data_IF_333808010977
#
_entry.id   IF_333808010977
#
_cell.length_a   1.000
_cell.length_b   1.000
_cell.length_c   1.000
_cell.angle_alpha   90.00
_cell.angle_beta   90.00
_cell.angle_gamma   90.00
#
_symmetry.space_group_name_H-M   'P 1'
#
loop_
_entity.id
_entity.type
_entity.pdbx_description
1 polymer ?
#
# COMPACT_ATOMS: atom_id res chain seq x y z
N UNK A 1 -10.09 28.48 -11.90
CA UNK A 1 -10.77 29.30 -12.75
C UNK A 1 -12.30 29.35 -12.57
N UNK A 2 -13.03 30.28 -12.62
CA UNK A 2 -14.35 30.47 -13.15
C UNK A 2 -15.56 30.18 -11.97
N UNK A 3 -15.68 31.20 -10.95
CA UNK A 3 -16.82 30.68 -10.14
C UNK A 3 -18.04 31.44 -10.98
N UNK A 4 -19.31 30.74 -11.28
CA UNK A 4 -20.13 31.31 -11.79
C UNK A 4 -21.10 31.99 -11.12
N UNK A 5 -21.51 33.05 -10.36
CA UNK A 5 -22.52 33.73 -9.65
C UNK A 5 -23.97 33.99 -10.35
N UNK A 6 -24.58 32.56 -10.79
CA UNK A 6 -25.90 33.11 -11.48
C UNK A 6 -26.48 33.70 -10.40
N UNK A 7 -26.79 35.24 -9.71
CA UNK A 7 -27.89 35.41 -8.74
C UNK A 7 -29.28 35.60 -9.70
N UNK A 8 -29.83 34.83 -9.63
CA UNK A 8 -31.32 34.65 -10.15
C UNK A 8 -32.12 35.72 -8.94
N UNK A 9 -32.12 37.06 -9.41
CA UNK A 9 -33.06 38.08 -8.73
C UNK A 9 -34.32 38.08 -9.06
N UNK A 10 -35.29 36.69 -9.04
CA UNK A 10 -36.59 36.80 -9.10
C UNK A 10 -37.44 37.35 -8.57
N UNK A 11 -38.05 38.71 -8.28
CA UNK A 11 -39.48 38.62 -7.98
C UNK A 11 -39.98 39.81 -7.08
N UNK A 12 -39.11 41.14 -7.41
CA UNK A 12 -40.23 42.14 -6.69
C UNK A 12 -40.22 43.35 -7.59
N UNK A 13 -41.20 42.99 -8.43
CA UNK A 13 -42.19 44.26 -9.07
C UNK A 13 -43.22 44.18 -8.71
N UNK A 14 -44.19 43.57 -7.74
CA UNK A 14 -45.67 43.81 -7.31
C UNK A 14 -45.98 44.76 -6.09
N UNK A 15 -44.94 45.31 -5.88
CA UNK A 15 -45.26 45.86 -4.85
C UNK A 15 -45.67 47.53 -4.64
N UNK A 16 -44.98 47.60 -5.88
CA UNK A 16 -45.12 49.22 -6.07
C UNK A 16 -46.19 49.72 -7.32
N UNK A 17 -47.16 48.37 -7.87
CA UNK A 17 -48.16 48.66 -8.24
C UNK A 17 -49.30 48.93 -7.37
N UNK A 18 -49.36 48.71 -6.32
CA UNK A 18 -50.64 48.33 -5.35
C UNK A 18 -50.19 49.61 -4.61
N UNK A 19 -49.56 51.03 -5.02
CA UNK A 19 -49.65 52.05 -4.24
C UNK A 19 -50.22 53.26 -5.29
N UNK A 20 -50.32 52.91 -6.94
CA UNK A 20 -50.79 53.78 -7.95
C UNK A 20 -52.53 53.62 -8.02
N UNK A 21 -53.35 52.77 -7.34
CA UNK A 21 -54.32 52.51 -7.73
C UNK A 21 -55.26 53.44 -6.43
N UNK A 22 -54.56 53.40 -5.73
CA UNK A 22 -55.63 54.35 -4.38
C UNK A 22 -55.89 55.96 -4.88
N UNK A 23 -55.35 56.38 -6.26
CA UNK A 23 -55.09 57.53 -6.76
C UNK A 23 -56.07 57.58 -7.79
N UNK A 24 -56.50 56.63 -8.62
CA UNK A 24 -57.49 56.72 -9.59
C UNK A 24 -58.77 55.91 -9.56
N UNK A 25 -59.40 55.93 -8.35
CA UNK A 25 -60.23 55.56 -8.17
C UNK A 25 -61.98 56.93 -7.54
N UNK A 26 -61.14 58.28 -7.62
CA UNK A 26 -62.08 59.60 -6.92
C UNK A 26 -62.50 60.10 -8.30
N UNK A 27 -62.24 59.76 -9.72
CA UNK A 27 -62.61 60.73 -10.53
C UNK A 27 -63.49 59.99 -11.63
N UNK A 28 -64.24 58.76 -11.31
CA UNK A 28 -65.17 58.47 -12.20
C UNK A 28 -66.10 57.68 -11.45
N UNK A 29 -67.32 58.41 -11.23
CA UNK A 29 -68.64 57.90 -10.56
C UNK A 29 -69.14 57.06 -11.30
N UNK A 30 -68.65 55.53 -11.82
CA UNK A 30 -68.90 54.44 -11.76
C UNK A 30 -69.40 53.77 -10.65
N UNK A 31 -70.60 53.95 -9.82
CA UNK A 31 -70.76 52.90 -9.08
C UNK A 31 -71.63 51.58 -9.43
N UNK A 32 -70.65 50.63 -9.53
CA UNK A 32 -71.50 49.40 -9.24
C UNK A 32 -70.61 48.66 -8.10
N UNK A 33 -71.39 48.63 -6.98
CA UNK A 33 -70.89 48.32 -5.50
C UNK A 33 -70.12 46.25 -6.29
N UNK A 34 -71.03 46.06 -7.20
CA UNK A 34 -70.32 44.71 -8.42
C UNK A 34 -69.05 44.86 -8.93
N UNK A 35 -68.54 46.08 -9.56
CA UNK A 35 -67.22 46.51 -9.93
C UNK A 35 -66.38 46.65 -8.68
N UNK A 36 -66.31 47.08 -7.52
CA UNK A 36 -65.12 46.68 -6.17
C UNK A 36 -65.46 45.29 -5.93
N UNK A 37 -66.27 44.69 -5.57
CA UNK A 37 -66.18 43.57 -4.93
C UNK A 37 -65.40 42.09 -5.50
N UNK A 38 -66.01 42.91 -7.68
CA UNK A 38 -64.86 41.34 -8.31
C UNK A 38 -63.57 42.35 -8.35
N UNK A 39 -63.42 43.44 -7.90
CA UNK A 39 -61.37 43.81 -7.94
C UNK A 39 -61.07 43.59 -6.72
N UNK A 40 -61.89 43.42 -5.48
CA UNK A 40 -61.28 42.86 -4.09
C UNK A 40 -61.47 41.39 -4.59
N UNK A 41 -61.97 40.64 -4.49
CA UNK A 41 -62.53 39.10 -5.19
C UNK A 41 -60.82 38.80 -6.33
N UNK A 42 -60.59 39.07 -7.25
CA UNK A 42 -59.30 39.16 -8.12
C UNK A 42 -58.32 39.88 -7.23
N UNK A 43 -58.12 40.63 -6.23
CA UNK A 43 -57.35 40.96 -5.62
C UNK A 43 -56.73 39.65 -4.47
N UNK A 44 -57.71 39.14 -3.66
CA UNK A 44 -58.18 38.04 -2.99
C UNK A 44 -57.63 36.59 -3.20
N UNK A 45 -57.62 36.49 -4.61
CA UNK A 45 -57.46 35.42 -5.57
C UNK A 45 -55.93 35.70 -6.18
N UNK A 46 -55.68 36.82 -6.28
CA UNK A 46 -54.21 37.17 -6.97
C UNK A 46 -53.43 36.85 -5.54
N UNK A 47 -54.00 37.21 -4.58
CA UNK A 47 -53.11 37.25 -3.16
C UNK A 47 -52.70 35.88 -2.91
N UNK A 48 -53.81 35.12 -2.98
CA UNK A 48 -53.95 33.21 -2.73
C UNK A 48 -52.71 32.98 -3.40
N UNK A 49 -53.11 32.95 -4.75
CA UNK A 49 -52.26 32.57 -6.08
C UNK A 49 -50.61 32.93 -6.06
N UNK A 50 -50.39 34.18 -5.42
CA UNK A 50 -48.91 34.51 -5.20
C UNK A 50 -48.84 33.39 -4.12
N UNK A 51 -49.44 33.40 -3.02
CA UNK A 51 -49.03 32.48 -2.30
C UNK A 51 -48.47 31.47 -2.31
N UNK A 52 -49.58 30.29 -3.03
CA UNK A 52 -49.48 29.35 -3.24
C UNK A 52 -48.32 29.17 -4.35
N UNK A 53 -47.90 29.58 -5.24
CA UNK A 53 -46.72 29.78 -5.83
C UNK A 53 -45.58 30.59 -5.06
N UNK A 54 -45.39 30.88 -3.75
CA UNK A 54 -44.73 31.16 -3.27
C UNK A 54 -44.00 30.09 -2.33
N UNK A 55 -45.17 29.08 -2.03
CA UNK A 55 -44.64 27.85 -1.01
C UNK A 55 -44.38 26.74 -2.27
N UNK A 56 -44.98 26.82 -3.21
CA UNK A 56 -43.87 25.70 -4.52
C UNK A 56 -42.72 26.58 -4.69
N UNK A 57 -42.26 27.76 -4.96
CA UNK A 57 -40.73 27.87 -5.40
C UNK A 57 -39.96 27.49 -4.21
N UNK A 58 -40.40 28.26 -3.20
CA UNK A 58 -39.80 27.64 -1.82
C UNK A 58 -39.57 25.95 -1.50
N UNK A 59 -40.42 24.99 -1.83
CA UNK A 59 -40.84 23.95 -1.97
C UNK A 59 -39.74 23.21 -2.79
N UNK A 60 -39.71 23.67 -4.22
CA UNK A 60 -38.68 23.59 -5.23
C UNK A 60 -37.22 23.33 -4.82
N UNK A 61 -37.23 25.06 -4.07
CA UNK A 61 -35.53 24.98 -3.76
C UNK A 61 -35.00 24.33 -2.88
N UNK A 62 -36.24 23.92 -1.66
CA UNK A 62 -35.76 22.83 -0.82
C UNK A 62 -35.58 21.38 -1.44
N UNK A 63 -36.35 20.89 -2.40
CA UNK A 63 -35.97 19.75 -2.94
C UNK A 63 -34.17 19.64 -3.95
N UNK A 64 -34.40 21.00 -4.81
CA UNK A 64 -33.08 21.29 -5.88
C UNK A 64 -31.90 21.12 -4.28
N UNK A 65 -31.95 22.02 -3.41
CA UNK A 65 -31.08 21.76 -2.31
C UNK A 65 -30.46 20.35 -1.43
N UNK A 66 -31.49 19.74 -1.39
CA UNK A 66 -31.29 18.16 -1.01
C UNK A 66 -31.00 17.42 -2.16
N UNK A 67 -31.11 17.03 -3.61
CA UNK A 67 -30.83 16.67 -4.36
C UNK A 67 -29.09 17.22 -4.09
N UNK A 68 -28.40 18.25 -4.64
CA UNK A 68 -27.47 18.63 -4.52
C UNK A 68 -26.71 18.35 -3.10
N UNK A 69 -27.01 18.13 -2.19
CA UNK A 69 -26.83 17.59 -0.61
C UNK A 69 -26.32 16.45 -1.35
N UNK A 70 -27.22 15.03 -1.80
CA UNK A 70 -27.02 13.91 -1.92
C UNK A 70 -26.06 14.12 -3.22
N UNK A 71 -26.08 14.65 -4.13
CA UNK A 71 -25.35 14.18 -5.19
C UNK A 71 -23.77 14.55 -4.29
N UNK A 72 -23.39 15.59 -3.78
CA UNK A 72 -22.36 16.02 -3.19
C UNK A 72 -21.79 14.55 -1.77
N UNK A 73 -22.79 14.32 -1.42
CA UNK A 73 -22.42 12.87 -0.59
C UNK A 73 -22.43 11.76 -1.25
N UNK A 74 -22.97 11.53 -2.71
CA UNK A 74 -22.45 10.41 -3.61
C UNK A 74 -21.26 10.18 -3.89
N UNK A 75 -20.77 11.87 -4.34
CA UNK A 75 -19.02 12.06 -5.23
C UNK A 75 -18.52 12.07 -4.21
N UNK A 76 -18.07 11.96 -2.96
CA UNK A 76 -17.57 11.61 -1.40
C UNK A 76 -17.21 10.41 -1.42
N UNK A 77 -18.38 9.88 -1.66
CA UNK A 77 -18.39 8.32 -0.87
C UNK A 77 -17.67 7.30 -2.34
N UNK A 78 -17.93 7.90 -3.65
CA UNK A 78 -17.37 7.33 -4.41
C UNK A 78 -15.71 7.65 -4.27
N UNK A 79 -15.13 9.34 -4.01
CA UNK A 79 -13.53 9.46 -4.02
C UNK A 79 -13.54 8.26 -3.04
N UNK A 80 -13.87 8.80 -1.38
CA UNK A 80 -13.62 7.76 -0.42
C UNK A 80 -13.14 6.15 -0.71
N UNK A 81 -14.11 5.64 -1.93
CA UNK A 81 -13.89 4.18 -2.13
C UNK A 81 -12.60 4.18 -3.16
N UNK A 82 -12.64 4.96 -3.88
CA UNK A 82 -11.46 5.13 -5.02
C UNK A 82 -10.20 5.21 -4.30
N UNK A 83 -9.94 5.93 -3.38
CA UNK A 83 -8.93 6.28 -2.54
C UNK A 83 -8.69 4.98 -1.76
N UNK A 84 -9.78 4.32 -1.06
CA UNK A 84 -9.51 3.32 -0.70
C UNK A 84 -8.86 1.47 -1.41
N UNK A 85 -9.61 1.74 -2.60
CA UNK A 85 -8.85 0.69 -3.53
C UNK A 85 -7.33 0.49 -3.96
N UNK A 86 -7.19 1.91 -3.77
CA UNK A 86 -6.33 2.53 -4.59
C UNK A 86 -4.60 1.79 -3.32
N UNK A 87 -5.66 2.67 -2.06
CA UNK A 87 -4.21 2.03 -0.65
C UNK A 87 -4.46 0.57 -0.89
N UNK A 88 -5.47 0.02 -1.08
CA UNK A 88 -5.53 -1.64 -0.93
C UNK A 88 -4.84 -2.33 -1.79
N UNK A 89 -4.80 -1.60 -3.40
CA UNK A 89 -4.09 -1.80 -4.15
C UNK A 89 -2.25 -2.07 -3.76
N UNK A 90 -2.28 -0.78 -3.74
CA UNK A 90 -0.29 -0.43 -3.41
C UNK A 90 -0.16 -1.10 -2.35
N UNK A 91 -0.97 -1.56 -1.13
CA UNK A 91 -0.78 -2.17 0.00
C UNK A 91 -0.33 -4.10 -0.61
N UNK A 92 -1.07 -4.49 -1.55
CA UNK A 92 -0.79 -5.91 -2.12
C UNK A 92 0.45 -5.88 -2.96
N UNK A 93 0.81 -4.60 -3.70
CA UNK A 93 1.78 -4.82 -3.99
C UNK A 93 3.01 -4.54 -3.72
N UNK A 94 3.17 -3.77 -2.48
CA UNK A 94 3.96 -3.74 -1.52
C UNK A 94 4.36 -5.03 -0.91
N UNK A 95 3.38 -5.79 -0.64
CA UNK A 95 3.25 -7.07 0.22
C UNK A 95 3.69 -8.09 -0.57
N UNK A 96 3.38 -8.11 -2.07
CA UNK A 96 4.23 -9.13 -3.36
C UNK A 96 5.23 -8.88 -3.31
N UNK A 97 5.99 -7.12 -3.83
CA UNK A 97 7.52 -6.99 -3.47
C UNK A 97 8.14 -7.31 -2.35
N UNK A 98 7.43 -7.28 -1.29
CA UNK A 98 8.18 -7.61 0.25
C UNK A 98 8.28 -9.36 -0.03
N UNK A 99 7.41 -10.37 -0.38
CA UNK A 99 7.40 -11.56 -0.91
C UNK A 99 8.52 -11.86 -1.28
N UNK A 100 8.68 -11.04 -2.63
CA UNK A 100 10.27 -11.45 -3.49
C UNK A 100 11.08 -11.28 -2.99
N UNK A 101 11.25 -10.07 -2.36
CA UNK A 101 12.43 -9.89 -1.68
C UNK A 101 13.16 -10.78 -0.87
N UNK A 102 12.15 -11.39 0.08
CA UNK A 102 12.24 -12.44 0.86
C UNK A 102 12.89 -13.41 0.40
N UNK A 103 11.90 -14.04 -0.49
CA UNK A 103 12.17 -15.20 -1.59
C UNK A 103 13.42 -15.37 -1.77
N UNK A 104 13.80 -14.07 -2.82
CA UNK A 104 15.40 -13.92 -2.94
C UNK A 104 16.24 -13.61 -2.56
N UNK A 105 15.99 -12.77 -1.10
CA UNK A 105 17.21 -12.98 -0.28
C UNK A 105 17.31 -14.09 1.11
N UNK A 106 16.53 -14.97 0.80
CA UNK A 106 16.72 -16.50 2.14
C UNK A 106 18.27 -16.93 1.34
N UNK A 107 18.74 -18.17 2.41
CA UNK A 107 19.75 -18.59 1.92
C UNK A 107 18.96 -19.58 1.26
N UNK A 108 20.16 -20.40 0.19
CA UNK A 108 19.88 -21.33 -0.48
C UNK A 108 19.97 -22.53 -0.16
N UNK A 109 18.59 -23.23 -0.18
CA UNK A 109 18.90 -24.38 0.38
C UNK A 109 18.77 -25.31 -0.84
N UNK A 110 19.77 -26.85 -0.52
CA UNK A 110 19.33 -27.84 -0.99
C UNK A 110 18.08 -28.50 -1.09
N UNK A 111 17.91 -28.70 -2.76
CA UNK A 111 16.60 -29.82 -2.90
C UNK A 111 17.12 -31.11 -2.50
N UNK A 112 16.17 -32.11 -1.02
CA UNK A 112 16.06 -33.55 -1.13
C UNK A 112 16.17 -34.26 -2.48
N UNK A 113 16.35 -35.64 -2.23
CA UNK A 113 16.18 -36.18 -3.62
C UNK A 113 14.19 -36.53 -3.70
N UNK A 114 13.85 -36.84 -3.03
CA UNK A 114 12.43 -37.39 -2.82
C UNK A 114 11.91 -35.88 -3.72
N UNK A 115 12.08 -34.47 -3.09
CA UNK A 115 11.59 -33.19 -3.58
C UNK A 115 12.48 -33.01 -5.13
N UNK A 116 13.36 -33.36 -5.66
CA UNK A 116 14.25 -33.16 -7.04
C UNK A 116 13.09 -34.28 -7.69
N UNK A 117 12.84 -35.24 -7.35
CA UNK A 117 11.95 -36.72 -8.45
C UNK A 117 10.51 -35.57 -8.51
N UNK A 118 9.94 -35.47 -7.45
CA UNK A 118 9.00 -34.37 -7.45
C UNK A 118 8.55 -33.47 -8.07
N UNK A 119 10.28 -32.69 -8.46
CA UNK A 119 10.28 -31.59 -9.47
C UNK A 119 10.12 -32.18 -10.70
N UNK A 120 11.24 -32.55 -10.98
CA UNK A 120 11.35 -33.10 -12.15
C UNK A 120 10.19 -34.40 -13.21
N UNK A 121 9.76 -35.21 -12.35
CA UNK A 121 9.00 -35.99 -12.81
C UNK A 121 7.38 -35.60 -12.62
N UNK A 122 7.14 -34.49 -12.14
CA UNK A 122 5.81 -33.73 -11.85
C UNK A 122 4.55 -34.95 -10.76
N UNK A 123 5.16 -35.71 -9.92
CA UNK A 123 4.79 -36.52 -9.32
C UNK A 123 3.85 -35.49 -7.92
N UNK A 124 2.96 -35.74 -7.90
CA UNK A 124 2.03 -35.21 -6.28
C UNK A 124 2.79 -36.17 -5.32
N UNK A 125 2.53 -35.00 -4.41
CA UNK A 125 3.51 -36.11 -3.05
C UNK A 125 3.06 -37.15 -2.58
N UNK A 126 1.67 -37.70 -2.75
CA UNK A 126 1.08 -38.73 -2.13
C UNK A 126 1.39 -40.07 -2.86
N UNK A 127 1.58 -40.24 -4.04
CA UNK A 127 2.01 -40.79 -5.03
C UNK A 127 3.61 -40.90 -5.06
N UNK A 128 4.39 -40.08 -4.78
CA UNK A 128 5.83 -40.72 -4.71
C UNK A 128 6.38 -41.40 -3.88
N UNK A 129 5.90 -41.58 -2.62
CA UNK A 129 6.64 -42.76 -2.28
C UNK A 129 6.44 -44.05 -2.84
N UNK A 130 4.96 -44.64 -3.94
CA UNK A 130 5.46 -45.77 -4.63
C UNK A 130 5.66 -45.51 -5.52
N UNK A 131 6.19 -44.25 -6.10
CA UNK A 131 7.01 -44.09 -7.35
C UNK A 131 8.49 -44.39 -6.83
N UNK A 132 9.20 -43.75 -5.80
CA UNK A 132 10.74 -44.10 -5.51
C UNK A 132 10.53 -45.46 -5.37
N UNK A 133 9.47 -46.11 -5.10
CA UNK A 133 10.00 -47.63 -4.04
C UNK A 133 9.76 -48.54 -6.22
N UNK A 134 9.59 -47.79 -6.96
CA UNK A 134 9.60 -48.56 -8.48
C UNK A 134 10.72 -48.39 -8.75
N UNK A 135 11.26 -47.62 -8.55
CA UNK A 135 12.49 -47.14 -9.50
C UNK A 135 13.77 -48.21 -8.99
N UNK A 136 14.76 -48.39 -10.14
CA UNK A 136 15.71 -49.42 -9.84
C UNK A 136 16.98 -48.51 -8.77
N UNK A 137 18.18 -49.32 -8.84
CA UNK A 137 18.80 -48.73 -7.81
C UNK A 137 19.74 -47.88 -8.81
N UNK A 138 19.78 -47.94 -9.93
CA UNK A 138 20.84 -47.54 -11.05
C UNK A 138 19.77 -46.13 -11.97
N UNK A 139 18.73 -46.28 -11.65
CA UNK A 139 17.88 -44.64 -11.70
C UNK A 139 17.86 -44.06 -10.49
N UNK A 140 17.87 -44.82 -9.21
CA UNK A 140 17.98 -43.73 -8.25
C UNK A 140 19.20 -43.18 -8.47
N UNK A 141 20.57 -43.90 -8.57
CA UNK A 141 21.91 -43.57 -8.77
C UNK A 141 21.61 -42.11 -9.75
N UNK A 142 21.21 -42.28 -10.94
CA UNK A 142 20.63 -41.14 -11.78
C UNK A 142 20.25 -40.02 -11.09
N UNK A 143 19.29 -40.07 -10.24
CA UNK A 143 18.70 -38.82 -9.78
C UNK A 143 19.18 -38.61 -8.73
N UNK A 144 20.35 -38.89 -8.13
CA UNK A 144 20.99 -38.47 -6.74
C UNK A 144 22.01 -37.46 -7.57
N UNK A 145 22.67 -37.87 -8.23
CA UNK A 145 23.67 -37.11 -9.65
C UNK A 145 23.26 -35.84 -9.97
N UNK A 146 22.08 -35.95 -10.55
CA UNK A 146 21.71 -34.67 -11.21
C UNK A 146 20.68 -33.81 -10.05
N UNK A 147 20.36 -34.69 -8.77
CA UNK A 147 20.17 -33.85 -7.90
C UNK A 147 20.87 -32.23 -7.37
N UNK A 148 22.47 -33.76 -7.21
CA UNK A 148 23.92 -32.35 -6.80
C UNK A 148 24.26 -31.56 -7.96
N UNK A 149 24.12 -32.28 -9.23
CA UNK A 149 24.52 -31.17 -10.15
C UNK A 149 23.76 -30.19 -10.17
N UNK A 150 22.02 -30.05 -10.23
CA UNK A 150 20.97 -29.99 -9.81
C UNK A 150 21.17 -28.44 -8.83
N UNK A 151 21.63 -28.59 -7.38
CA UNK A 151 22.00 -28.39 -6.24
C UNK A 151 23.00 -27.01 -6.05
N UNK A 152 24.08 -28.09 -6.92
CA UNK A 152 25.70 -26.78 -6.60
C UNK A 152 25.02 -26.24 -8.06
N UNK A 153 24.68 -25.92 -9.23
CA UNK A 153 24.55 -25.50 -10.35
C UNK A 153 23.06 -23.95 -9.74
N UNK A 154 22.49 -24.65 -9.30
CA UNK A 154 21.15 -23.98 -7.87
C UNK A 154 22.08 -22.70 -6.96
N UNK A 155 23.13 -22.98 -6.38
CA UNK A 155 24.00 -22.37 -5.70
C UNK A 155 24.77 -21.47 -6.15
N UNK A 156 25.32 -22.07 -7.37
CA UNK A 156 25.82 -20.61 -8.56
C UNK A 156 25.58 -19.60 -8.56
N UNK A 157 24.09 -19.72 -9.02
CA UNK A 157 23.13 -18.41 -9.34
C UNK A 157 23.53 -17.26 -8.06
N UNK A 158 23.73 -17.75 -6.90
CA UNK A 158 23.50 -17.05 -6.21
C UNK A 158 24.18 -16.17 -5.33
N UNK A 159 24.78 -14.91 -5.16
CA UNK A 159 26.01 -14.80 -4.32
C UNK A 159 25.32 -14.40 -2.87
N UNK A 160 26.62 -14.90 -1.88
CA UNK A 160 26.77 -15.41 -0.77
C UNK A 160 26.01 -14.09 -0.06
N UNK A 161 25.85 -13.66 0.98
CA UNK A 161 25.45 -12.33 1.95
C UNK A 161 26.60 -11.89 2.25
N UNK A 162 26.90 -10.58 1.99
CA UNK A 162 28.17 -10.19 2.59
C UNK A 162 28.36 -9.90 3.39
N UNK A 163 29.49 -9.80 4.49
CA UNK A 163 29.77 -9.22 5.62
C UNK A 163 29.88 -7.47 5.49
N UNK A 164 29.20 -7.40 7.02
CA UNK A 164 28.56 -6.09 7.56
C UNK A 164 29.70 -5.25 8.21
N UNK A 165 29.52 -4.36 8.16
CA UNK A 165 30.33 -3.29 8.91
C UNK A 165 29.76 -3.81 10.60
N UNK A 166 30.50 -3.55 11.70
CA UNK A 166 30.03 -3.42 13.26
C UNK A 166 28.73 -2.43 13.05
N UNK A 167 27.90 -2.70 14.06
CA UNK A 167 26.65 -2.36 14.15
C UNK A 167 26.26 -1.23 15.57
N UNK A 168 27.34 -1.79 16.39
CA UNK A 168 27.48 -1.18 17.52
C UNK A 168 29.03 -1.15 18.15
N UNK A 169 28.99 -0.07 19.29
CA UNK A 169 30.53 -0.11 19.83
C UNK A 169 31.02 -1.50 20.25
N UNK A 170 29.97 -2.06 20.94
CA UNK A 170 30.44 -3.93 21.64
C UNK A 170 31.24 -4.26 20.37
N UNK A 171 30.25 -4.39 19.22
CA UNK A 171 30.40 -5.01 17.68
C UNK A 171 32.11 -4.65 17.30
N UNK A 172 33.04 -3.33 17.29
CA UNK A 172 33.52 -2.57 16.93
C UNK A 172 34.81 -3.18 17.93
N UNK A 173 34.81 -3.14 19.26
CA UNK A 173 35.55 -4.03 20.51
C UNK A 173 35.80 -5.34 20.19
N UNK A 174 34.93 -6.00 19.77
CA UNK A 174 34.97 -7.18 19.65
C UNK A 174 35.87 -7.51 18.43
N UNK A 175 35.41 -7.20 17.45
CA UNK A 175 36.51 -7.27 16.01
C UNK A 175 37.83 -7.16 16.53
N UNK A 176 38.33 -5.54 17.38
CA UNK A 176 40.06 -5.13 17.26
C UNK A 176 40.05 -6.42 18.38
N UNK A 177 39.43 -6.73 20.05
CA UNK A 177 39.85 -7.74 20.53
C UNK A 177 39.83 -9.30 19.99
N UNK A 178 39.29 -9.69 19.22
CA UNK A 178 39.03 -10.92 18.61
C UNK A 178 40.65 -10.79 17.80
N UNK A 179 40.75 -10.03 17.13
CA UNK A 179 42.26 -10.00 16.12
C UNK A 179 43.16 -10.34 17.02
N UNK A 180 43.19 -9.48 18.31
CA UNK A 180 44.57 -9.37 19.37
C UNK A 180 44.90 -10.55 19.90
N UNK A 181 43.36 -11.64 20.26
CA UNK A 181 43.61 -13.17 21.09
C UNK A 181 43.35 -13.86 20.32
N UNK A 182 42.90 -13.87 18.94
CA UNK A 182 43.25 -14.96 18.21
C UNK A 182 44.18 -15.97 17.98
N UNK A 183 45.68 -15.23 18.47
CA UNK A 183 46.60 -16.06 18.24
C UNK A 183 46.98 -16.89 19.66
N UNK A 184 46.38 -16.40 20.30
CA UNK A 184 46.27 -17.51 22.14
C UNK A 184 46.00 -18.69 22.17
N UNK A 185 45.82 -19.33 21.07
CA UNK A 185 45.32 -20.74 21.23
C UNK A 185 44.11 -21.22 21.96
N UNK A 186 43.39 -20.33 22.71
CA UNK A 186 42.45 -20.54 23.31
C UNK A 186 41.21 -20.82 22.46
N UNK A 187 40.36 -21.84 22.60
CA UNK A 187 39.05 -21.93 21.99
C UNK A 187 37.89 -21.13 21.87
N UNK A 188 37.57 -20.75 20.65
CA UNK A 188 37.10 -19.56 19.92
C UNK A 188 35.82 -19.02 21.20
N UNK A 189 35.21 -20.32 21.83
CA UNK A 189 33.84 -19.90 22.98
C UNK A 189 34.44 -19.32 24.09
N UNK A 190 35.93 -19.59 24.44
CA UNK A 190 36.63 -19.21 26.13
C UNK A 190 36.90 -17.46 25.19
N UNK A 191 37.77 -17.61 24.39
CA UNK A 191 37.81 -16.31 23.78
C UNK A 191 36.38 -15.23 23.72
N UNK A 192 35.52 -15.39 23.17
CA UNK A 192 34.21 -14.84 23.39
C UNK A 192 33.54 -14.46 24.61
N UNK A 193 33.77 -15.50 25.53
CA UNK A 193 33.56 -14.88 26.92
C UNK A 193 34.70 -14.28 27.43
N UNK A 194 36.03 -14.00 27.71
CA UNK A 194 36.66 -13.12 27.94
C UNK A 194 36.66 -11.78 27.19
N UNK A 195 36.21 -11.91 26.12
CA UNK A 195 36.35 -10.52 25.59
C UNK A 195 34.65 -9.75 26.18
N UNK A 196 33.73 -10.44 26.01
CA UNK A 196 32.73 -9.95 26.98
C UNK A 196 33.09 -9.64 28.38
N UNK A 197 33.69 -10.28 29.32
CA UNK A 197 33.76 -9.83 30.41
C UNK A 197 34.73 -8.60 30.45
N UNK A 198 35.62 -8.89 29.66
CA UNK A 198 36.49 -7.27 29.82
C UNK A 198 35.32 -6.32 29.15
N UNK A 199 34.46 -6.32 28.12
CA UNK A 199 33.58 -5.39 27.65
C UNK A 199 32.81 -5.05 29.15
N UNK A 200 32.14 -6.01 29.82
CA UNK A 200 31.58 -5.64 30.81
C UNK A 200 32.32 -4.70 31.98
N UNK A 201 33.08 -4.82 32.55
CA UNK A 201 34.43 -4.19 33.61
C UNK A 201 34.37 -2.61 32.88
N UNK A 202 34.30 -2.71 31.01
CA UNK A 202 34.18 -1.38 30.97
C UNK A 202 33.49 0.09 31.39
N UNK A 203 34.09 1.19 31.43
CA UNK A 203 33.07 1.76 32.16
C UNK A 203 32.49 3.13 31.20
N UNK A 204 31.81 4.05 31.33
CA UNK A 204 30.75 4.24 30.23
C UNK A 204 31.35 5.23 28.93
N UNK A 205 32.77 5.96 29.35
CA UNK A 205 33.23 6.79 29.00
C UNK A 205 34.51 5.81 28.27
N UNK A 206 34.85 4.79 28.70
CA UNK A 206 35.77 4.14 28.09
C UNK A 206 35.16 3.13 26.70
N UNK A 207 34.00 3.16 26.74
CA UNK A 207 32.26 2.33 25.98
C UNK A 207 32.54 3.80 25.09
N UNK A 208 32.48 4.43 25.32
CA UNK A 208 32.29 5.62 24.23
C UNK A 208 33.03 5.83 22.80
N UNK A 209 34.70 5.21 23.39
CA UNK A 209 35.77 5.91 22.11
C UNK A 209 34.71 4.24 21.02
N UNK A 210 34.17 3.27 21.31
CA UNK A 210 34.28 2.27 20.34
C UNK A 210 32.82 2.55 19.83
N UNK A 211 32.79 3.84 19.63
CA UNK A 211 31.31 4.23 18.80
C UNK A 211 31.50 3.71 17.33
N UNK A 212 30.09 3.29 17.09
CA UNK A 212 30.32 3.63 15.41
C UNK A 212 30.11 4.70 14.83
N UNK A 213 30.68 4.77 13.55
CA UNK A 213 31.12 5.93 12.62
C UNK A 213 29.43 5.78 11.99
N UNK A 214 28.72 7.14 11.94
CA UNK A 214 27.29 7.18 10.89
C UNK A 214 27.58 6.57 9.90
N UNK A 215 28.72 6.93 9.53
CA UNK A 215 29.36 6.49 7.90
C UNK A 215 29.11 5.20 7.65
N UNK A 216 29.88 3.70 9.18
CA UNK A 216 29.27 2.94 8.56
C UNK A 216 27.69 1.95 9.05
N UNK A 217 27.15 2.99 9.07
CA UNK A 217 25.59 2.59 9.33
C UNK A 217 24.98 2.59 7.95
N UNK A 218 25.60 3.91 7.19
CA UNK A 218 25.44 4.45 6.34
C UNK A 218 25.54 3.18 5.01
N UNK A 219 26.69 3.09 5.01
CA UNK A 219 28.06 2.25 4.29
C UNK A 219 27.06 0.78 4.78
N UNK A 220 26.32 0.57 5.35
CA UNK A 220 26.23 -0.86 5.73
C UNK A 220 24.84 -1.50 4.95
N UNK A 221 23.77 0.12 5.26
CA UNK A 221 22.54 0.22 4.63
C UNK A 221 23.10 0.06 3.20
N UNK A 222 24.00 0.66 2.26
CA UNK A 222 24.37 0.90 0.71
C UNK A 222 24.72 -0.33 0.74
N UNK A 223 25.59 -1.63 1.10
CA UNK A 223 25.90 -2.89 1.20
C UNK A 223 24.64 -3.72 1.06
N UNK A 224 24.16 -3.65 1.83
CA UNK A 224 22.51 -4.72 1.95
C UNK A 224 21.81 -4.02 0.62
N UNK A 225 21.51 -2.67 0.81
CA UNK A 225 20.54 -2.54 -0.54
C UNK A 225 21.25 -3.31 -1.98
N UNK A 226 22.56 -2.87 -2.38
CA UNK A 226 23.55 -3.77 -3.53
C UNK A 226 23.32 -4.90 -3.58
N UNK A 227 23.56 -5.56 -2.67
CA UNK A 227 23.58 -7.68 -2.48
C UNK A 227 22.23 -7.52 -2.72
N UNK A 228 21.10 -7.03 -2.32
CA UNK A 228 19.87 -7.29 -2.31
C UNK A 228 18.74 -7.22 -3.37
N UNK A 229 19.25 -5.90 -4.47
CA UNK A 229 19.19 -5.59 -5.94
C UNK A 229 20.29 -6.79 -6.61
N UNK A 230 20.85 -6.77 -6.48
CA UNK A 230 21.82 -8.66 -6.87
C UNK A 230 21.01 -9.66 -7.42
N UNK A 231 20.61 -9.80 -5.60
CA UNK A 231 20.16 -11.02 -5.28
C UNK A 231 18.58 -11.50 -6.38
N UNK A 232 17.92 -9.98 -6.63
CA UNK A 232 16.89 -9.59 -6.97
C UNK A 232 16.81 -10.22 -8.42
N UNK A 233 17.90 -9.74 -9.15
CA UNK A 233 18.03 -9.56 -10.32
C UNK A 233 18.77 -11.68 -10.64
N UNK A 234 19.47 -12.01 -9.77
CA UNK A 234 20.07 -13.51 -9.71
C UNK A 234 19.10 -14.29 -9.38
N UNK A 235 17.60 -14.07 -8.34
CA UNK A 235 16.40 -14.93 -8.22
C UNK A 235 15.87 -14.45 -9.59
N UNK A 236 15.27 -13.60 -10.30
CA UNK A 236 14.69 -13.98 -11.56
C UNK A 236 15.48 -14.83 -12.73
N UNK A 237 16.60 -14.63 -12.74
CA UNK A 237 17.85 -15.87 -13.76
C UNK A 237 17.51 -17.52 -13.26
N UNK A 238 17.23 -17.16 -12.30
CA UNK A 238 17.41 -18.75 -11.20
C UNK A 238 16.08 -19.25 -11.95
N UNK A 239 14.66 -18.42 -11.51
CA UNK A 239 13.34 -18.58 -11.56
C UNK A 239 13.44 -19.43 -12.86
N UNK A 240 14.23 -18.70 -14.39
CA UNK A 240 14.05 -19.08 -15.51
C UNK A 240 14.54 -19.88 -15.67
N UNK A 241 16.24 -20.38 -15.18
CA UNK A 241 16.26 -21.39 -15.43
C UNK A 241 15.75 -22.90 -15.08
N UNK A 242 15.28 -22.42 -13.82
CA UNK A 242 14.25 -23.95 -12.89
C UNK A 242 13.13 -24.35 -13.70
N UNK A 243 12.55 -23.20 -14.47
CA UNK A 243 11.20 -23.62 -15.40
C UNK A 243 12.06 -24.31 -16.27
N UNK A 244 12.91 -23.65 -17.13
CA UNK A 244 13.97 -24.55 -18.31
C UNK A 244 14.28 -25.79 -18.07
N UNK A 245 14.59 -26.07 -16.67
CA UNK A 245 15.45 -27.11 -16.31
C UNK A 245 14.73 -28.56 -16.33
N UNK A 246 14.83 -29.38 -17.75
CA UNK A 246 14.51 -30.72 -18.12
C UNK A 246 15.38 -31.65 -17.52
N UNK A 247 15.04 -32.92 -16.64
CA UNK A 247 15.68 -33.87 -16.48
C UNK A 247 14.93 -35.02 -17.15
N UNK A 248 15.74 -35.90 -17.85
CA UNK A 248 15.64 -36.99 -18.49
C UNK A 248 16.06 -38.16 -18.34
N UNK A 249 15.36 -39.17 -17.82
CA UNK A 249 15.61 -40.74 -17.11
C UNK A 249 16.54 -41.22 -17.95
#
# INVERSE_FOLDING_TARGET
MLRSLIGLRVGRPIVQQAIGFRFYASATGLKSDTHRKKLENQLKTAKQRFKATSTKVKELESKEKQKAKDKAKREQLKEKKLKQKELDATKREKLQQAKLTKKATENVRAINLRGFIAFTQKVGVAQLTAFVQRLSQDELAKFEQAQEEYNTKKKSFFTPKPELPPTNGYNVFLAERYEELRSSGLENKELFKQIAGEWSQKTADEKAEYKTPKENSERRKEILKEWTQKRLGEYEQYLQWKEDYRFHL
#
